data_IF_863293580932
#
_entry.id   IF_863293580932
#
_cell.length_a   1.000
_cell.length_b   1.000
_cell.length_c   1.000
_cell.angle_alpha   90.00
_cell.angle_beta   90.00
_cell.angle_gamma   90.00
#
_symmetry.space_group_name_H-M   'P 1'
#
loop_
_entity.id
_entity.type
_entity.pdbx_description
1 polymer ?
#
# COMPACT_ATOMS: atom_id res chain seq x y z
N UNK A 1 -41.67 26.17 -2.94
CA UNK A 1 -39.76 25.77 -3.42
C UNK A 1 -38.99 25.39 -4.45
N UNK A 2 -38.30 26.77 -5.03
CA UNK A 2 -38.14 26.48 -6.28
C UNK A 2 -37.04 25.12 -6.31
N UNK A 3 -36.86 24.35 -7.10
CA UNK A 3 -35.83 23.10 -7.71
C UNK A 3 -35.19 23.59 -8.62
N UNK A 4 -33.96 24.40 -7.82
CA UNK A 4 -32.26 24.43 -8.15
C UNK A 4 -31.76 23.36 -9.40
N UNK A 5 -31.91 23.98 -10.73
CA UNK A 5 -31.15 23.32 -11.73
C UNK A 5 -29.63 22.95 -11.55
N UNK A 6 -29.38 22.00 -12.16
CA UNK A 6 -27.86 21.26 -12.14
C UNK A 6 -27.06 22.56 -11.92
N UNK A 7 -26.93 23.85 -12.98
CA UNK A 7 -26.23 24.13 -13.32
C UNK A 7 -26.13 25.43 -12.46
N UNK A 8 -27.35 25.70 -12.00
CA UNK A 8 -27.34 26.81 -10.69
C UNK A 8 -26.61 26.64 -9.76
N UNK A 9 -26.64 25.29 -9.49
CA UNK A 9 -25.84 24.46 -8.14
C UNK A 9 -24.25 24.66 -8.05
N UNK A 10 -23.53 24.26 -9.85
CA UNK A 10 -22.50 23.96 -10.04
C UNK A 10 -21.82 25.48 -10.04
N UNK A 11 -22.74 26.77 -10.48
CA UNK A 11 -22.23 27.92 -9.72
C UNK A 11 -22.50 28.56 -8.39
N UNK A 12 -23.12 27.76 -7.33
CA UNK A 12 -23.04 28.59 -6.29
C UNK A 12 -22.01 27.64 -5.68
N UNK A 13 -21.70 26.69 -6.15
CA UNK A 13 -20.46 26.02 -5.26
C UNK A 13 -19.37 26.37 -5.60
N UNK A 14 -19.06 27.03 -6.39
CA UNK A 14 -17.69 28.09 -6.94
C UNK A 14 -18.10 29.63 -5.84
N UNK A 15 -18.83 29.87 -5.30
CA UNK A 15 -19.51 31.50 -4.98
C UNK A 15 -19.39 31.43 -3.35
N UNK A 16 -19.84 30.18 -3.06
CA UNK A 16 -19.86 29.91 -1.74
C UNK A 16 -18.91 30.07 -0.75
N UNK A 17 -17.74 29.33 -1.70
CA UNK A 17 -16.14 29.77 -0.34
C UNK A 17 -16.09 30.59 -0.24
N UNK A 18 -16.23 32.00 -1.14
CA UNK A 18 -15.56 33.47 -1.58
C UNK A 18 -16.26 34.20 -0.65
N UNK A 19 -17.20 33.82 -0.09
CA UNK A 19 -17.73 34.59 1.23
C UNK A 19 -16.72 34.05 2.39
N UNK A 20 -15.37 33.71 1.78
CA UNK A 20 -14.49 33.28 3.12
C UNK A 20 -13.53 34.31 2.95
N UNK A 21 -13.38 34.94 1.61
CA UNK A 21 -12.49 35.93 1.79
C UNK A 21 -12.02 36.80 2.60
N UNK A 22 -10.76 37.25 3.12
CA UNK A 22 -10.16 38.13 3.72
C UNK A 22 -10.41 39.61 3.09
N UNK A 23 -11.39 39.67 1.76
CA UNK A 23 -11.27 41.08 1.34
C UNK A 23 -12.81 41.13 1.18
N UNK A 24 -13.50 42.53 2.08
CA UNK A 24 -14.65 42.71 2.34
C UNK A 24 -15.41 43.06 0.81
N UNK A 25 -14.60 43.78 0.11
CA UNK A 25 -14.67 43.54 -1.47
C UNK A 25 -15.40 42.65 -2.20
N UNK A 26 -14.49 41.61 -1.92
CA UNK A 26 -14.94 40.33 -2.58
C UNK A 26 -16.05 39.53 -1.79
N UNK A 27 -16.01 39.33 -0.70
CA UNK A 27 -17.49 38.54 -0.19
C UNK A 27 -18.28 39.71 -0.48
N UNK A 28 -18.78 40.91 -0.86
CA UNK A 28 -19.72 42.01 -1.39
C UNK A 28 -19.74 41.48 -2.41
N UNK A 29 -19.26 41.47 -3.03
CA UNK A 29 -19.26 41.00 -5.16
C UNK A 29 -19.77 39.75 -4.77
N UNK A 30 -19.06 38.74 -4.24
CA UNK A 30 -19.61 37.38 -3.96
C UNK A 30 -21.05 37.24 -3.24
N UNK A 31 -21.70 37.98 -2.38
CA UNK A 31 -23.04 37.57 -2.12
C UNK A 31 -24.05 38.52 -3.49
N UNK A 32 -23.62 39.66 -3.82
CA UNK A 32 -24.19 40.28 -5.50
C UNK A 32 -24.05 39.23 -6.58
N UNK A 33 -23.56 38.49 -6.21
CA UNK A 33 -23.36 37.23 -7.47
C UNK A 33 -24.02 36.21 -7.13
N UNK A 34 -24.20 35.63 -6.01
CA UNK A 34 -25.00 34.70 -5.24
C UNK A 34 -26.83 34.92 -5.67
N UNK A 35 -26.77 36.27 -5.18
CA UNK A 35 -28.38 36.47 -5.57
C UNK A 35 -28.98 36.62 -6.71
N UNK A 36 -28.05 37.32 -7.81
CA UNK A 36 -28.39 37.64 -8.67
C UNK A 36 -28.59 35.64 -9.66
N UNK A 37 -27.74 34.97 -9.11
CA UNK A 37 -27.50 33.42 -9.93
C UNK A 37 -29.17 33.19 -9.48
N UNK A 38 -29.45 33.12 -8.01
CA UNK A 38 -30.73 32.21 -7.17
C UNK A 38 -32.09 33.20 -8.26
N UNK A 39 -32.20 34.63 -8.46
CA UNK A 39 -33.32 35.54 -9.02
C UNK A 39 -33.33 34.69 -10.58
N UNK A 40 -31.84 34.72 -11.36
CA UNK A 40 -31.89 33.80 -12.65
C UNK A 40 -32.88 32.53 -12.95
N UNK A 41 -32.80 32.12 -11.36
CA UNK A 41 -33.48 30.65 -11.53
C UNK A 41 -34.94 30.65 -10.78
N UNK A 42 -35.07 31.91 -10.85
CA UNK A 42 -36.62 31.75 -10.02
C UNK A 42 -36.18 31.62 -8.52
N UNK A 43 -35.18 31.56 -7.69
CA UNK A 43 -35.36 31.28 -6.18
C UNK A 43 -34.68 32.36 -5.35
N UNK A 44 -34.26 31.76 -3.73
CA UNK A 44 -34.11 33.09 -3.23
C UNK A 44 -33.34 32.00 -1.88
N UNK A 45 -32.95 33.06 -0.99
CA UNK A 45 -31.89 32.71 -0.40
C UNK A 45 -32.68 31.38 0.95
N UNK A 46 -34.13 31.59 0.89
CA UNK A 46 -34.57 30.81 1.69
C UNK A 46 -34.84 29.22 1.15
N UNK A 47 -34.53 29.31 -0.51
CA UNK A 47 -35.26 27.90 -1.29
C UNK A 47 -33.97 27.48 -1.26
N UNK A 48 -32.40 28.17 -1.03
CA UNK A 48 -30.89 27.76 -1.02
C UNK A 48 -30.91 27.09 0.45
N UNK A 49 -31.46 27.65 1.64
CA UNK A 49 -31.42 27.15 3.33
C UNK A 49 -32.34 26.07 2.70
N UNK A 50 -33.15 26.01 2.71
CA UNK A 50 -33.84 24.73 2.53
C UNK A 50 -33.51 23.59 1.66
N UNK A 51 -33.09 23.65 0.67
CA UNK A 51 -32.06 22.63 0.26
C UNK A 51 -31.05 22.02 0.92
N UNK A 52 -29.93 22.75 1.44
CA UNK A 52 -29.43 22.31 2.77
C UNK A 52 -29.68 21.68 3.65
N UNK A 53 -30.83 21.98 4.18
CA UNK A 53 -31.28 21.48 5.55
C UNK A 53 -32.09 20.12 4.94
N UNK A 54 -32.24 19.66 3.26
CA UNK A 54 -32.92 18.30 3.55
C UNK A 54 -31.96 17.38 3.70
N UNK A 55 -32.47 16.27 4.85
CA UNK A 55 -31.70 15.11 5.37
C UNK A 55 -30.62 14.49 4.21
N UNK A 56 -29.31 14.14 3.77
CA UNK A 56 -28.75 13.57 3.18
C UNK A 56 -29.40 12.24 2.57
N UNK A 57 -29.48 12.03 1.65
CA UNK A 57 -30.38 10.80 0.79
C UNK A 57 -29.44 10.02 0.69
N UNK A 58 -29.67 8.68 1.69
CA UNK A 58 -28.43 7.52 1.80
C UNK A 58 -28.92 7.15 0.31
N UNK A 59 -27.27 7.58 -0.18
CA UNK A 59 -27.64 6.79 -1.21
C UNK A 59 -26.74 5.35 -0.79
N UNK A 60 -27.10 4.19 -1.31
CA UNK A 60 -26.33 2.56 -0.95
C UNK A 60 -25.39 2.70 -1.98
N UNK A 61 -24.11 3.03 -1.13
CA UNK A 61 -22.57 2.67 -2.54
C UNK A 61 -22.49 1.39 -1.90
N UNK A 62 -22.96 0.25 -3.31
CA UNK A 62 -22.17 -0.56 -3.18
C UNK A 62 -20.81 -0.55 -3.61
N UNK A 63 -20.01 -0.63 -2.67
CA UNK A 63 -18.63 -0.34 -2.32
C UNK A 63 -17.61 -2.05 -3.31
N UNK A 64 -17.86 -2.62 -4.13
CA UNK A 64 -16.74 -3.51 -4.59
C UNK A 64 -15.31 -3.51 -4.05
N UNK A 65 -15.12 -4.25 -2.69
CA UNK A 65 -14.34 -4.79 -2.16
C UNK A 65 -13.12 -5.53 -3.30
N UNK A 66 -12.33 -5.51 -3.62
CA UNK A 66 -11.49 -6.57 -4.46
C UNK A 66 -11.40 -7.66 -3.64
N UNK A 67 -11.98 -8.81 -3.72
CA UNK A 67 -11.42 -10.30 -2.81
C UNK A 67 -10.28 -10.04 -2.31
N UNK A 68 -9.84 -10.13 -1.32
CA UNK A 68 -8.71 -10.20 -0.62
C UNK A 68 -7.83 -11.29 -1.21
N UNK A 69 -7.36 -11.52 -1.76
CA UNK A 69 -6.09 -12.20 -2.37
C UNK A 69 -6.82 -13.54 -1.22
N UNK A 70 -6.51 -14.50 -1.65
CA UNK A 70 -6.21 -15.46 -1.03
C UNK A 70 -5.32 -16.29 -0.42
N UNK A 71 -5.03 -16.44 0.58
CA UNK A 71 -3.91 -16.41 1.38
C UNK A 71 -2.61 -17.43 0.79
N UNK A 72 -1.62 -16.86 -0.03
CA UNK A 72 -1.06 -17.61 -0.68
C UNK A 72 -0.19 -18.69 0.30
N UNK A 73 -0.68 -19.65 -0.30
CA UNK A 73 -0.09 -20.96 0.01
C UNK A 73 1.27 -20.74 0.93
N UNK A 74 1.30 -21.12 2.18
CA UNK A 74 3.11 -21.10 2.54
C UNK A 74 3.60 -22.10 1.95
N UNK A 75 4.79 -21.71 1.10
CA UNK A 75 5.54 -23.18 0.49
C UNK A 75 6.17 -23.88 1.82
N UNK A 76 6.00 -25.07 1.02
CA UNK A 76 6.16 -26.64 1.49
C UNK A 76 7.80 -26.56 1.69
N UNK A 77 7.52 -26.45 3.03
CA UNK A 77 9.12 -26.53 4.07
C UNK A 77 9.42 -28.14 3.88
N UNK A 78 10.57 -28.34 4.31
CA UNK A 78 11.02 -30.09 4.14
C UNK A 78 12.37 -29.88 5.40
N UNK A 79 12.38 -31.09 6.43
CA UNK A 79 13.46 -31.10 7.44
C UNK A 79 14.84 -31.37 6.31
N UNK A 80 15.86 -30.35 7.01
CA UNK A 80 17.08 -30.38 6.56
C UNK A 80 18.45 -30.73 7.54
N UNK A 81 18.99 -31.56 7.54
CA UNK A 81 20.30 -31.42 8.88
C UNK A 81 20.68 -30.06 9.28
N UNK A 82 20.26 -29.70 10.38
CA UNK A 82 21.24 -28.77 10.77
C UNK A 82 22.20 -28.93 11.18
N UNK A 83 23.16 -29.52 11.28
CA UNK A 83 24.45 -29.68 11.56
C UNK A 83 24.95 -29.35 10.23
N UNK A 84 24.86 -29.77 8.92
CA UNK A 84 25.52 -29.39 7.57
C UNK A 84 25.05 -28.26 7.50
N UNK A 85 23.97 -27.39 7.74
CA UNK A 85 23.93 -25.99 7.44
C UNK A 85 24.69 -24.97 8.15
N UNK A 86 24.74 -25.55 9.63
CA UNK A 86 25.70 -24.69 10.25
C UNK A 86 27.15 -24.99 9.77
N UNK A 87 27.96 -26.25 9.47
CA UNK A 87 29.15 -26.80 9.36
C UNK A 87 29.21 -25.56 7.87
N UNK A 88 28.11 -26.18 6.82
CA UNK A 88 28.65 -25.80 5.48
C UNK A 88 28.50 -24.47 5.39
N UNK A 89 27.41 -23.92 6.32
CA UNK A 89 27.04 -22.17 5.89
C UNK A 89 28.39 -21.41 6.98
N UNK A 90 28.99 -21.92 7.81
CA UNK A 90 30.01 -20.99 8.73
C UNK A 90 31.61 -20.80 7.43
N UNK A 91 31.73 -22.30 6.81
CA UNK A 91 32.60 -22.58 6.13
C UNK A 91 32.42 -21.32 4.42
N UNK A 92 30.97 -21.13 4.52
CA UNK A 92 30.99 -20.17 3.37
C UNK A 92 31.07 -18.76 3.86
N UNK A 93 30.63 -18.66 4.89
CA UNK A 93 30.45 -16.84 5.41
C UNK A 93 31.86 -16.93 5.86
N UNK A 94 32.80 -17.93 6.00
CA UNK A 94 34.62 -17.37 6.09
C UNK A 94 35.27 -17.28 4.95
N UNK A 95 35.15 -18.86 4.28
CA UNK A 95 36.04 -18.56 2.61
C UNK A 95 35.42 -18.47 1.89
N UNK A 96 34.46 -18.15 1.34
CA UNK A 96 33.37 -18.18 -0.09
C UNK A 96 33.20 -16.91 -0.29
N UNK A 97 33.87 -16.64 -1.51
CA UNK A 97 33.28 -14.91 -2.06
C UNK A 97 31.32 -14.58 -2.53
N UNK A 98 30.89 -14.31 -1.17
CA UNK A 98 29.57 -14.36 -1.47
C UNK A 98 29.20 -12.82 -1.69
N UNK A 99 28.32 -12.21 -2.07
CA UNK A 99 28.04 -10.76 -2.87
C UNK A 99 27.00 -10.82 -1.62
N UNK A 100 26.11 -9.45 -0.61
CA UNK A 100 25.49 -9.27 0.67
C UNK A 100 24.43 -9.96 0.39
N UNK A 101 23.75 -10.27 -0.72
CA UNK A 101 22.48 -10.71 -0.74
C UNK A 101 22.79 -12.45 -0.17
N UNK A 102 23.70 -13.04 -0.77
CA UNK A 102 24.40 -14.41 -0.95
C UNK A 102 24.87 -14.94 1.14
N UNK A 103 25.13 -13.13 1.61
CA UNK A 103 25.94 -13.42 2.62
C UNK A 103 24.61 -13.60 3.90
N UNK A 104 23.84 -12.16 3.65
CA UNK A 104 22.88 -12.17 4.53
C UNK A 104 21.83 -13.06 4.61
N UNK A 105 21.35 -13.98 3.26
CA UNK A 105 20.89 -15.45 3.54
C UNK A 105 21.68 -16.52 4.01
N UNK A 106 22.63 -16.78 3.80
CA UNK A 106 23.75 -17.92 4.36
C UNK A 106 23.90 -17.66 5.78
N UNK A 107 24.17 -16.77 6.48
CA UNK A 107 23.97 -16.01 7.72
C UNK A 107 22.66 -16.03 8.53
N UNK A 108 21.36 -16.04 7.96
CA UNK A 108 20.49 -16.15 8.27
C UNK A 108 19.82 -17.96 8.29
N UNK A 109 20.62 -18.47 7.79
CA UNK A 109 20.31 -20.00 7.50
C UNK A 109 21.20 -20.59 8.75
N UNK A 110 22.22 -19.72 8.61
CA UNK A 110 22.75 -20.68 9.90
C UNK A 110 22.58 -20.22 11.08
N UNK A 111 21.98 -19.10 11.69
CA UNK A 111 21.23 -18.73 12.63
C UNK A 111 20.24 -19.47 13.09
N UNK A 112 19.44 -19.29 12.00
CA UNK A 112 18.16 -20.50 12.44
C UNK A 112 18.13 -21.58 12.29
N UNK A 113 19.30 -22.23 11.69
CA UNK A 113 19.55 -23.83 12.10
C UNK A 113 20.02 -24.06 13.76
N UNK A 114 20.97 -22.73 14.25
CA UNK A 114 21.46 -23.05 15.00
C UNK A 114 20.58 -23.42 16.62
N UNK A 115 19.54 -21.70 16.34
CA UNK A 115 18.09 -21.62 17.19
C UNK A 115 17.17 -23.53 17.31
N UNK A 116 16.69 -23.92 16.08
CA UNK A 116 15.84 -24.84 15.73
C UNK A 116 16.33 -26.04 15.85
N UNK A 117 17.32 -26.58 16.02
CA UNK A 117 18.15 -27.85 16.18
C UNK A 117 17.30 -28.87 15.15
N UNK A 118 17.24 -29.97 15.32
CA UNK A 118 16.61 -31.23 14.72
C UNK A 118 15.27 -30.55 14.25
N UNK A 119 14.88 -29.20 14.82
CA UNK A 119 13.40 -29.32 14.50
C UNK A 119 13.46 -28.06 13.14
N UNK A 120 14.75 -27.90 12.13
CA UNK A 120 14.70 -26.94 11.52
C UNK A 120 14.41 -27.32 9.84
N UNK A 121 14.21 -26.62 9.55
CA UNK A 121 12.98 -26.82 7.92
C UNK A 121 13.73 -25.77 7.25
N UNK A 122 13.69 -26.08 5.75
CA UNK A 122 13.47 -24.89 4.48
C UNK A 122 13.23 -25.21 3.78
N UNK A 123 12.32 -24.24 3.22
CA UNK A 123 11.64 -24.66 1.59
C UNK A 123 12.56 -24.98 0.41
N UNK A 124 12.16 -25.79 0.07
CA UNK A 124 12.75 -26.78 -1.23
C UNK A 124 13.60 -26.02 -2.18
N UNK A 125 13.28 -24.33 -2.49
CA UNK A 125 14.23 -23.54 -3.79
C UNK A 125 15.72 -23.10 -2.42
N UNK A 126 15.18 -22.92 -1.31
CA UNK A 126 16.06 -22.49 0.00
C UNK A 126 17.39 -23.16 -0.20
N UNK A 127 16.98 -24.74 -0.03
CA UNK A 127 17.93 -25.51 0.02
C UNK A 127 18.51 -25.93 -1.34
N UNK A 128 18.02 -25.97 -2.56
CA UNK A 128 18.72 -25.83 -3.72
C UNK A 128 19.78 -24.68 -4.03
N UNK A 129 19.32 -23.36 -3.46
CA UNK A 129 20.45 -22.46 -3.30
C UNK A 129 21.20 -22.16 -2.57
N UNK A 130 20.93 -22.89 -1.71
CA UNK A 130 22.26 -23.30 -0.26
C UNK A 130 23.04 -24.03 -1.07
N UNK A 131 22.64 -25.12 -2.25
CA UNK A 131 23.40 -26.39 -2.64
C UNK A 131 24.24 -25.51 -3.76
N UNK A 132 23.80 -24.71 -4.91
CA UNK A 132 24.53 -23.80 -5.54
C UNK A 132 25.22 -23.32 -5.08
N UNK A 133 25.41 -22.46 -3.82
CA UNK A 133 26.33 -21.82 -3.20
C UNK A 133 27.61 -22.52 -2.69
N UNK A 134 27.22 -23.68 -2.48
CA UNK A 134 28.56 -24.72 -2.03
C UNK A 134 29.50 -25.29 -3.07
N UNK A 135 28.36 -25.91 -4.17
CA UNK A 135 28.87 -25.95 -5.46
C UNK A 135 29.65 -25.00 -6.02
N UNK A 136 29.42 -23.85 -6.03
CA UNK A 136 30.02 -22.57 -6.90
C UNK A 136 31.48 -22.63 -6.06
N UNK A 137 31.45 -22.85 -4.82
CA UNK A 137 32.54 -22.14 -4.12
C UNK A 137 33.71 -23.32 -4.45
N UNK A 138 33.38 -24.51 -4.04
CA UNK A 138 34.30 -25.87 -4.33
C UNK A 138 34.54 -25.82 -5.60
N UNK A 139 34.11 -25.31 -7.00
CA UNK A 139 34.43 -25.27 -8.09
C UNK A 139 35.25 -24.40 -8.17
N UNK A 140 34.99 -22.96 -7.37
CA UNK A 140 36.42 -21.78 -7.55
C UNK A 140 37.42 -22.31 -6.28
N UNK A 141 37.75 -23.22 -5.80
CA UNK A 141 38.84 -23.73 -4.75
C UNK A 141 39.39 -24.52 -5.71
N UNK A 142 39.00 -25.48 -6.43
CA UNK A 142 39.26 -26.56 -7.52
C UNK A 142 39.86 -25.87 -8.76
N UNK A 143 39.58 -24.54 -9.05
CA UNK A 143 40.48 -24.03 -10.16
C UNK A 143 41.72 -23.46 -9.82
N UNK A 144 41.61 -22.92 -7.97
CA UNK A 144 42.60 -22.47 -7.47
C UNK A 144 43.25 -23.07 -6.99
N UNK A 145 43.65 -24.58 -7.00
CA UNK A 145 44.20 -25.39 -5.52
C UNK A 145 45.54 -25.72 -7.50
#
# INVERSE_FOLDING_TARGET
>A
MANLDRNTITKLRKLLPLLASDHAGEVAATVAAIMRTLESAGACLHDLVALIDKPPRVVEKVVYRDREPEPKAEPARSPVSAVYIIETGRMLLNAAFLHDRERTFVSNMVVRAELSGDQFTMTVKQHIWFRELETRHREMEAAHA
#
